data_IF_743320231592
#
_entry.id   IF_743320231592
#
_cell.length_a   1.000
_cell.length_b   1.000
_cell.length_c   1.000
_cell.angle_alpha   90.00
_cell.angle_beta   90.00
_cell.angle_gamma   90.00
#
_symmetry.space_group_name_H-M   'P 1'
#
loop_
_entity.id
_entity.type
_entity.pdbx_description
1 polymer ?
#
# COMPACT_ATOMS: atom_id res chain seq x y z
N UNK A 1 -7.12 21.79 -10.57
CA UNK A 1 -7.17 20.55 -9.88
C UNK A 1 -8.44 20.13 -9.85
N UNK A 2 -8.90 18.45 -9.88
CA UNK A 2 -10.68 17.97 -9.66
C UNK A 2 -11.59 18.60 -8.64
N UNK A 3 -10.44 19.07 -7.35
CA UNK A 3 -11.43 19.67 -5.88
C UNK A 3 -11.61 20.83 -6.66
N UNK A 4 -11.07 21.99 -7.21
CA UNK A 4 -11.07 23.35 -7.85
C UNK A 4 -12.52 23.22 -8.53
N UNK A 5 -12.32 22.51 -9.59
CA UNK A 5 -13.18 22.11 -10.72
C UNK A 5 -14.70 22.17 -9.88
N UNK A 6 -14.82 21.08 -9.11
CA UNK A 6 -15.99 20.57 -8.83
C UNK A 6 -16.77 21.78 -7.57
N UNK A 7 -15.51 22.26 -6.94
CA UNK A 7 -16.21 23.41 -5.80
C UNK A 7 -16.49 24.51 -6.58
N UNK A 8 -16.01 24.94 -7.75
CA UNK A 8 -16.38 25.80 -8.72
C UNK A 8 -17.73 25.41 -9.40
N UNK A 9 -18.28 23.97 -9.77
CA UNK A 9 -19.59 23.78 -10.23
C UNK A 9 -20.21 24.08 -9.44
N UNK A 10 -20.15 23.58 -7.74
CA UNK A 10 -21.34 23.72 -6.58
C UNK A 10 -21.66 24.83 -6.49
N UNK A 11 -20.80 25.87 -6.94
CA UNK A 11 -20.98 27.76 -6.89
C UNK A 11 -21.94 28.12 -8.22
N UNK A 12 -21.74 27.53 -9.03
CA UNK A 12 -23.32 27.21 -10.23
C UNK A 12 -24.84 27.78 -9.46
N UNK A 13 -25.47 28.58 -9.96
CA UNK A 13 -26.85 28.47 -9.31
C UNK A 13 -28.12 27.69 -10.21
N UNK A 14 -27.62 27.01 -11.13
CA UNK A 14 -28.59 25.75 -11.93
C UNK A 14 -28.02 24.45 -11.23
N UNK A 15 -26.89 24.22 -10.48
CA UNK A 15 -26.78 23.02 -9.55
C UNK A 15 -27.75 22.23 -9.21
N UNK A 16 -28.08 20.84 -10.03
CA UNK A 16 -29.35 20.02 -9.43
C UNK A 16 -28.87 19.39 -7.71
N UNK A 17 -30.31 18.68 -7.21
CA UNK A 17 -29.95 18.32 -5.86
C UNK A 17 -29.15 17.14 -5.80
N UNK A 18 -29.18 16.33 -7.22
CA UNK A 18 -28.71 15.10 -7.56
C UNK A 18 -27.23 15.23 -8.09
N UNK A 19 -27.03 16.41 -8.92
CA UNK A 19 -25.65 16.39 -9.54
C UNK A 19 -24.42 17.06 -8.16
N UNK A 20 -25.52 18.09 -7.44
CA UNK A 20 -24.52 18.40 -5.98
C UNK A 20 -24.27 17.38 -5.15
N UNK A 21 -24.89 16.53 -4.93
CA UNK A 21 -24.76 15.31 -4.41
C UNK A 21 -23.47 14.32 -4.94
N UNK A 22 -23.58 14.24 -6.33
CA UNK A 22 -22.64 13.66 -6.99
C UNK A 22 -21.48 14.49 -7.21
N UNK A 23 -21.26 15.57 -6.87
CA UNK A 23 -19.99 16.40 -6.87
C UNK A 23 -19.55 16.50 -5.56
N UNK A 24 -20.83 16.90 -4.12
CA UNK A 24 -20.10 16.11 -2.63
C UNK A 24 -19.11 14.87 -2.69
N UNK A 25 -19.96 13.70 -3.37
CA UNK A 25 -19.33 12.81 -3.05
C UNK A 25 -18.26 12.37 -3.68
N UNK A 26 -17.89 13.22 -4.74
CA UNK A 26 -16.45 13.57 -5.64
C UNK A 26 -15.48 14.33 -4.93
N UNK A 27 -15.72 15.29 -3.95
CA UNK A 27 -14.83 16.30 -3.12
C UNK A 27 -14.61 15.58 -2.19
N UNK A 28 -15.61 14.63 -1.45
CA UNK A 28 -15.50 13.72 -0.39
C UNK A 28 -14.20 12.75 -0.72
N UNK A 29 -14.10 12.25 -1.63
CA UNK A 29 -13.43 10.86 -1.59
C UNK A 29 -11.78 11.42 -2.64
N UNK A 30 -11.98 12.83 -2.82
CA UNK A 30 -10.63 13.49 -3.49
C UNK A 30 -9.80 13.82 -2.30
N UNK A 31 -10.72 14.79 -1.36
CA UNK A 31 -10.34 15.22 0.20
C UNK A 31 -10.02 14.41 0.92
N UNK A 32 -10.36 12.92 0.86
CA UNK A 32 -9.97 11.86 1.85
C UNK A 32 -8.97 11.19 1.12
N UNK A 33 -8.75 11.03 -0.12
CA UNK A 33 -7.51 10.49 -0.75
C UNK A 33 -6.01 11.87 -0.27
N UNK A 34 -6.83 13.12 -0.10
CA UNK A 34 -5.51 14.19 -0.24
C UNK A 34 -4.94 14.24 1.12
N UNK A 35 -5.88 13.73 2.35
CA UNK A 35 -5.20 13.62 3.52
C UNK A 35 -4.62 12.28 3.83
N UNK A 36 -4.92 10.66 3.18
CA UNK A 36 -4.02 9.93 3.28
C UNK A 36 -2.65 10.33 2.29
N UNK A 37 -2.59 11.24 1.64
CA UNK A 37 -1.47 11.48 0.60
C UNK A 37 -0.01 12.18 1.56
N UNK A 38 -1.01 13.07 2.35
CA UNK A 38 -0.50 13.87 3.15
C UNK A 38 0.38 12.81 4.55
N UNK A 39 -0.59 12.12 5.07
CA UNK A 39 -0.14 11.20 5.72
C UNK A 39 0.99 10.50 5.64
N UNK A 40 0.65 9.90 4.59
CA UNK A 40 2.13 8.92 4.07
C UNK A 40 3.42 10.01 3.75
N UNK A 41 3.20 11.07 2.92
CA UNK A 41 4.44 11.63 2.88
C UNK A 41 5.34 12.08 4.46
N UNK A 42 4.12 12.25 5.26
CA UNK A 42 4.83 12.59 6.71
C UNK A 42 5.57 11.38 7.21
N UNK A 43 4.72 10.48 6.85
CA UNK A 43 5.59 9.01 7.67
C UNK A 43 6.71 9.13 7.19
N UNK A 44 6.99 8.96 5.82
CA UNK A 44 7.74 9.07 5.08
C UNK A 44 9.26 10.01 5.32
N UNK A 45 8.82 11.06 5.30
CA UNK A 45 9.55 12.34 5.75
C UNK A 45 10.40 11.76 7.30
N UNK A 46 9.45 11.43 8.11
CA UNK A 46 9.85 11.22 9.60
C UNK A 46 10.73 10.00 9.86
N UNK A 47 10.67 8.72 8.67
CA UNK A 47 11.48 7.41 8.97
C UNK A 47 13.35 7.79 7.89
N UNK A 48 13.01 8.80 6.93
CA UNK A 48 13.88 9.62 6.33
C UNK A 48 14.75 10.68 7.30
N UNK A 49 14.11 10.82 8.09
CA UNK A 49 15.34 12.24 9.11
C UNK A 49 15.68 11.43 10.26
N UNK A 50 15.46 9.95 10.49
CA UNK A 50 15.60 9.17 11.84
C UNK A 50 14.92 9.69 13.10
N UNK A 51 13.33 9.95 12.86
CA UNK A 51 12.52 10.93 13.99
C UNK A 51 11.98 10.06 14.41
N UNK A 52 11.62 8.64 13.56
CA UNK A 52 10.02 7.65 14.02
C UNK A 52 10.47 7.12 15.53
N UNK A 53 9.54 7.36 15.54
CA UNK A 53 9.72 6.41 17.53
C UNK A 53 8.87 5.12 16.88
N UNK A 54 9.45 4.43 17.19
CA UNK A 54 9.00 2.45 16.84
C UNK A 54 8.75 2.23 18.35
N UNK A 55 7.37 1.59 18.48
CA UNK A 55 6.83 1.25 19.63
C UNK A 55 6.90 -0.74 19.33
N UNK A 56 7.92 -1.09 19.23
CA UNK A 56 8.63 -2.45 19.47
C UNK A 56 7.83 -3.42 20.98
N UNK A 57 7.41 -4.66 19.82
CA UNK A 57 6.68 -5.65 20.72
C UNK A 57 6.90 -6.92 20.07
N UNK A 58 6.28 -8.01 20.57
CA UNK A 58 6.44 -9.34 20.23
C UNK A 58 5.35 -9.34 18.80
N UNK A 59 5.94 -9.24 18.17
CA UNK A 59 4.68 -9.03 16.75
C UNK A 59 4.76 -10.76 16.35
N UNK A 60 3.34 -11.56 16.22
CA UNK A 60 3.36 -12.72 15.43
C UNK A 60 3.51 -12.61 13.40
N UNK A 61 4.36 -12.32 12.87
CA UNK A 61 3.86 -11.54 11.73
C UNK A 61 3.54 -12.54 10.40
N UNK A 62 3.05 -14.00 10.87
CA UNK A 62 2.83 -14.76 10.22
C UNK A 62 0.46 -14.26 10.47
N UNK A 63 0.30 -14.40 11.88
CA UNK A 63 -0.85 -13.80 12.13
C UNK A 63 -1.22 -12.63 12.02
N UNK A 64 -0.01 -11.59 12.28
CA UNK A 64 -0.30 -10.06 11.53
C UNK A 64 -0.94 -10.40 10.12
N UNK A 65 -0.08 -10.88 8.97
CA UNK A 65 -0.60 -11.03 7.66
C UNK A 65 -1.86 -11.38 7.36
N UNK A 66 -2.04 -12.79 8.09
CA UNK A 66 -3.26 -13.27 8.12
C UNK A 66 -4.46 -12.24 7.97
N UNK A 67 -4.18 -11.48 9.34
CA UNK A 67 -5.33 -10.78 9.43
C UNK A 67 -5.51 -9.15 8.48
N UNK A 68 -4.41 -8.79 7.99
CA UNK A 68 -4.22 -8.01 6.60
C UNK A 68 -4.39 -8.58 5.54
N UNK A 69 -4.32 -9.90 5.31
CA UNK A 69 -5.27 -10.58 4.10
C UNK A 69 -6.92 -10.23 4.19
N UNK A 70 -6.99 -10.85 5.73
CA UNK A 70 -8.67 -10.83 5.70
C UNK A 70 -8.76 -9.65 5.44
N UNK A 71 -8.81 -8.45 5.80
CA UNK A 71 -8.98 -7.40 6.12
C UNK A 71 -9.28 -6.61 4.71
N UNK A 72 -7.98 -6.88 3.57
CA UNK A 72 -8.11 -6.67 2.55
C UNK A 72 -8.72 -7.77 1.68
N UNK A 73 -9.74 -8.25 1.63
CA UNK A 73 -10.09 -9.52 1.03
C UNK A 73 -11.10 -9.37 0.06
N UNK A 74 -12.08 -8.26 0.11
CA UNK A 74 -12.80 -7.56 -1.19
C UNK A 74 -11.60 -6.75 -2.24
N UNK A 75 -11.02 -6.06 -1.91
CA UNK A 75 -9.92 -5.54 -2.76
C UNK A 75 -8.62 -6.59 -3.66
N UNK A 76 -8.67 -7.97 -3.07
CA UNK A 76 -7.70 -9.21 -3.25
C UNK A 76 -8.70 -9.70 -4.41
N UNK A 77 -10.07 -10.01 -4.03
CA UNK A 77 -11.24 -10.69 -4.91
C UNK A 77 -11.44 -9.20 -6.15
N UNK A 78 -11.97 -7.98 -6.05
CA UNK A 78 -12.04 -7.10 -6.98
C UNK A 78 -10.71 -7.40 -7.44
N UNK A 79 -9.39 -8.18 -7.63
CA UNK A 79 -8.41 -7.67 -8.35
C UNK A 79 -8.41 -8.68 -9.48
N UNK A 80 -8.96 -9.91 -9.42
CA UNK A 80 -9.20 -10.87 -9.91
C UNK A 80 -7.58 -11.44 -10.45
N UNK A 81 -6.93 -11.60 -9.25
CA UNK A 81 -5.35 -12.23 -9.01
C UNK A 81 -5.87 -13.63 -8.06
N UNK A 82 -5.21 -14.68 -8.14
CA UNK A 82 -5.42 -15.66 -7.72
C UNK A 82 -3.81 -15.38 -6.71
N UNK A 83 -4.63 -15.16 -5.05
CA UNK A 83 -3.69 -14.88 -4.35
C UNK A 83 -3.54 -16.10 -3.26
N UNK A 84 -2.03 -17.03 -3.62
CA UNK A 84 -1.19 -18.40 -2.76
C UNK A 84 -0.10 -18.03 -1.97
N UNK A 85 -1.16 -18.50 -0.56
CA UNK A 85 0.18 -17.93 1.11
C UNK A 85 0.46 -18.98 1.15
N UNK A 86 1.82 -19.58 1.25
CA UNK A 86 2.75 -20.56 1.62
C UNK A 86 2.92 -19.69 2.88
N UNK A 87 2.44 -20.26 4.18
CA UNK A 87 3.02 -19.90 5.24
C UNK A 87 2.93 -20.79 6.02
N UNK A 88 4.32 -20.41 7.04
CA UNK A 88 3.87 -21.49 8.37
C UNK A 88 3.21 -22.18 9.01
N UNK A 89 2.49 -23.08 9.54
CA UNK A 89 1.73 -23.43 10.96
C UNK A 89 2.35 -22.60 12.21
N UNK A 90 3.34 -22.71 12.81
CA UNK A 90 3.96 -21.91 13.69
C UNK A 90 4.10 -20.23 13.65
N UNK A 91 3.80 -19.99 14.81
CA UNK A 91 4.11 -18.80 15.55
C UNK A 91 5.81 -17.99 14.50
N UNK A 92 5.84 -17.28 14.15
CA UNK A 92 6.70 -16.26 14.07
C UNK A 92 7.28 -15.02 14.77
N UNK A 93 7.61 -14.80 15.83
CA UNK A 93 7.70 -13.99 16.99
C UNK A 93 9.09 -13.00 16.42
N UNK A 94 8.63 -11.95 16.14
CA UNK A 94 9.85 -10.88 15.76
C UNK A 94 9.61 -9.52 16.08
N UNK A 95 10.12 -8.79 17.20
CA UNK A 95 10.42 -7.85 18.30
C UNK A 95 10.28 -6.15 17.00
N UNK A 96 9.05 -6.28 16.73
CA UNK A 96 8.73 -4.83 15.73
C UNK A 96 7.79 -3.61 16.44
N UNK A 97 7.45 -3.18 15.64
CA UNK A 97 6.44 -2.53 15.27
C UNK A 97 4.88 -2.82 14.76
N UNK A 98 4.05 -3.19 15.30
CA UNK A 98 2.81 -3.50 14.63
C UNK A 98 1.82 -3.03 13.81
N UNK A 99 1.94 -1.88 14.17
CA UNK A 99 1.20 -1.07 13.00
C UNK A 99 2.33 -0.84 12.24
N UNK A 100 2.94 -0.46 12.08
CA UNK A 100 4.51 -0.28 10.79
C UNK A 100 4.54 -1.26 10.17
N UNK A 101 4.74 -2.62 10.79
CA UNK A 101 4.79 -4.01 9.95
C UNK A 101 3.47 -4.06 9.44
N UNK A 102 2.31 -3.83 9.77
CA UNK A 102 0.95 -3.58 9.62
C UNK A 102 0.57 -2.97 7.89
N UNK A 103 1.22 -1.88 7.78
CA UNK A 103 1.49 -1.08 6.94
C UNK A 103 2.51 -1.37 5.79
N UNK A 104 3.54 -2.11 6.18
CA UNK A 104 4.67 -2.65 4.83
C UNK A 104 3.74 -3.75 4.40
N UNK A 105 2.40 -4.71 5.16
CA UNK A 105 1.96 -5.76 4.37
C UNK A 105 0.81 -4.88 3.06
N UNK A 106 0.05 -4.40 4.35
CA UNK A 106 -0.95 -3.39 3.11
C UNK A 106 -0.28 -2.89 1.86
N UNK A 107 0.76 -1.99 2.12
CA UNK A 107 1.07 -1.37 0.79
C UNK A 107 1.36 -2.23 -0.53
N UNK A 108 2.15 -3.67 0.23
CA UNK A 108 2.69 -4.40 -0.40
C UNK A 108 1.49 -5.38 -1.13
N UNK A 109 0.09 -5.86 -0.57
CA UNK A 109 -0.94 -6.41 -0.91
C UNK A 109 -1.72 -5.90 -1.87
N UNK A 110 -2.13 -4.37 -1.15
CA UNK A 110 -2.38 -3.23 -2.50
C UNK A 110 -1.81 -3.16 -3.92
N UNK A 111 -0.50 -3.44 -3.55
CA UNK A 111 0.49 -3.00 -4.60
C UNK A 111 0.00 -4.23 -5.88
N UNK A 112 -0.20 -5.62 -5.12
CA UNK A 112 -0.09 -6.51 -6.31
C UNK A 112 -1.77 -6.44 -6.28
N UNK A 113 -2.68 -6.34 -5.70
CA UNK A 113 -4.12 -6.01 -6.40
C UNK A 113 -4.28 -5.23 -7.04
N UNK A 114 -3.41 -3.71 -7.02
CA UNK A 114 -3.70 -3.06 -8.13
C UNK A 114 -2.83 -2.86 -9.55
N UNK A 115 -1.64 -3.87 -9.44
CA UNK A 115 -0.86 -3.59 -10.60
C UNK A 115 -0.71 -5.20 -11.20
N UNK A 116 -1.03 -6.28 -10.66
CA UNK A 116 -0.94 -7.33 -11.17
C UNK A 116 -1.56 -7.92 -12.39
N UNK A 117 -1.68 -8.73 -13.21
CA UNK A 117 -2.29 -8.74 -14.37
C UNK A 117 -3.56 -9.88 -13.52
N UNK A 118 -4.55 -9.54 -14.09
CA UNK A 118 -5.74 -10.48 -13.88
C UNK A 118 -5.59 -11.45 -14.42
N UNK A 119 -6.48 -12.82 -13.64
CA UNK A 119 -6.24 -14.00 -14.25
C UNK A 119 -4.86 -14.90 -14.05
N UNK A 120 -3.92 -14.29 -13.10
CA UNK A 120 -2.58 -14.82 -12.42
C UNK A 120 -2.89 -14.96 -11.13
N UNK A 121 -1.43 -15.15 -11.26
CA UNK A 121 -1.43 -15.80 -9.51
C UNK A 121 -0.40 -14.80 -8.77
N UNK A 122 -0.44 -14.92 -7.58
CA UNK A 122 0.54 -13.79 -6.86
C UNK A 122 0.95 -14.98 -5.60
N UNK A 123 1.80 -14.95 -5.39
CA UNK A 123 2.28 -15.82 -4.57
C UNK A 123 3.63 -15.31 -3.10
N UNK A 124 2.50 -15.13 -1.80
CA UNK A 124 2.85 -14.51 -1.16
C UNK A 124 3.64 -15.95 0.11
N UNK A 125 4.49 -15.64 0.57
CA UNK A 125 5.41 -16.69 1.48
C UNK A 125 6.42 -15.71 2.47
N UNK A 126 6.34 -17.08 3.36
CA UNK A 126 7.48 -16.54 4.58
C UNK A 126 8.14 -18.20 4.86
N UNK A 127 9.39 -17.74 5.19
CA UNK A 127 10.49 -18.36 5.67
C UNK A 127 11.15 -17.93 6.38
N UNK A 128 11.49 -19.02 7.64
CA UNK A 128 12.59 -18.49 8.84
C UNK A 128 13.81 -19.75 8.13
N UNK A 129 14.73 -18.40 7.97
CA UNK A 129 16.00 -19.23 7.56
C UNK A 129 16.94 -19.39 8.72
N UNK A 130 18.14 -20.51 8.38
CA UNK A 130 18.98 -21.13 9.10
C UNK A 130 19.52 -19.99 10.31
N UNK A 131 19.79 -18.87 9.48
CA UNK A 131 20.77 -17.79 10.30
C UNK A 131 20.02 -17.00 11.02
N UNK A 132 18.20 -17.45 11.51
CA UNK A 132 17.52 -16.40 12.65
C UNK A 132 16.76 -15.29 11.61
N UNK A 133 16.81 -15.49 10.38
CA UNK A 133 16.80 -14.00 9.91
C UNK A 133 14.75 -14.55 9.28
N UNK A 134 14.06 -14.24 8.63
CA UNK A 134 12.61 -14.28 8.57
C UNK A 134 12.94 -13.83 7.30
N UNK A 135 12.59 -14.55 5.85
CA UNK A 135 12.31 -13.99 4.60
C UNK A 135 10.91 -13.94 3.76
N UNK A 136 10.50 -13.02 3.27
CA UNK A 136 9.01 -12.78 3.23
C UNK A 136 9.20 -12.34 1.76
N UNK A 137 8.69 -13.13 0.98
CA UNK A 137 8.81 -13.02 -0.27
C UNK A 137 7.31 -12.95 -0.85
N UNK A 138 7.49 -11.82 -1.76
CA UNK A 138 5.77 -11.15 -2.43
C UNK A 138 6.33 -11.27 -3.75
N UNK A 139 5.44 -12.03 -5.02
CA UNK A 139 5.55 -12.45 -6.20
C UNK A 139 4.78 -12.42 -7.03
N UNK A 140 4.33 -11.30 -7.75
CA UNK A 140 3.06 -11.34 -8.90
C UNK A 140 3.58 -10.77 -10.40
N UNK A 141 2.65 -11.01 -11.33
CA UNK A 141 3.03 -11.21 -12.70
C UNK A 141 2.44 -9.59 -12.97
N UNK A 142 3.65 -8.21 -13.05
CA UNK A 142 2.53 -6.84 -13.75
C UNK A 142 1.91 -7.33 -14.89
N UNK A 143 0.85 -6.36 -14.64
CA UNK A 143 -0.46 -6.15 -15.63
C UNK A 143 0.55 -5.59 -17.04
N UNK A 144 1.61 -4.23 -16.57
CA UNK A 144 2.40 -3.93 -17.53
C UNK A 144 3.50 -3.88 -17.55
N UNK A 145 4.48 -3.96 -18.27
CA UNK A 145 6.10 -3.68 -18.21
C UNK A 145 6.52 -2.70 -17.43
N UNK A 146 7.02 -2.93 -17.01
CA UNK A 146 7.58 -1.93 -15.44
C UNK A 146 8.95 -1.11 -16.75
N UNK A 147 9.23 0.27 -17.31
CA UNK A 147 10.03 0.84 -17.73
C UNK A 147 11.12 1.38 -16.83
N UNK A 148 10.70 1.18 -15.64
CA UNK A 148 11.79 1.61 -14.26
C UNK A 148 12.82 0.25 -13.59
N UNK A 149 13.54 1.12 -13.05
CA UNK A 149 14.67 0.14 -12.21
C UNK A 149 14.04 -0.24 -10.86
N UNK A 150 14.28 -1.82 -10.56
CA UNK A 150 14.16 -2.15 -9.45
C UNK A 150 13.92 -1.25 -8.17
N UNK A 151 15.29 0.02 -8.09
CA UNK A 151 15.82 0.63 -7.42
C UNK A 151 14.90 1.98 -7.33
N UNK A 152 14.38 2.38 -8.53
CA UNK A 152 13.43 3.61 -8.65
C UNK A 152 12.17 3.22 -8.41
N UNK A 153 11.63 2.15 -8.40
CA UNK A 153 10.67 1.86 -8.03
C UNK A 153 10.00 2.13 -6.67
N UNK A 154 11.26 1.86 -6.19
CA UNK A 154 11.33 1.85 -4.12
C UNK A 154 11.55 3.72 -3.94
N UNK A 155 11.82 3.75 -5.09
CA UNK A 155 12.01 5.67 -4.61
C UNK A 155 10.74 6.74 -4.74
N UNK A 156 10.56 7.96 -4.02
CA UNK A 156 9.38 8.32 -3.59
C UNK A 156 9.09 9.09 -5.03
N UNK A 157 7.01 8.75 -5.21
CA UNK A 157 6.53 9.60 -6.20
C UNK A 157 7.21 8.83 -7.67
N UNK A 158 7.91 7.84 -7.81
CA UNK A 158 8.10 7.02 -8.62
C UNK A 158 6.81 6.26 -8.73
N UNK A 159 6.17 5.94 -10.00
CA UNK A 159 5.17 5.29 -10.77
C UNK A 159 6.20 4.63 -12.37
N UNK A 160 5.73 3.22 -11.95
CA UNK A 160 6.04 2.51 -13.34
C UNK A 160 5.32 2.62 -14.25
N UNK A 161 4.23 3.67 -14.32
CA UNK A 161 3.29 3.96 -14.94
C UNK A 161 3.16 5.37 -15.51
N UNK A 162 3.50 5.74 -16.88
CA UNK A 162 3.08 7.18 -17.15
C UNK A 162 1.02 7.57 -17.39
N UNK A 163 0.79 6.93 -17.32
CA UNK A 163 -0.47 7.07 -17.38
C UNK A 163 -0.84 7.75 -16.12
N UNK A 164 -1.43 8.92 -15.90
CA UNK A 164 -2.15 9.85 -15.03
C UNK A 164 -3.37 9.61 -14.76
N UNK A 165 -4.09 8.78 -15.07
CA UNK A 165 -5.20 7.90 -14.47
C UNK A 165 -5.18 6.88 -13.69
N UNK A 166 -4.20 6.53 -13.39
CA UNK A 166 -4.47 5.05 -12.25
C UNK A 166 -4.07 5.88 -10.77
N UNK A 167 -4.84 5.26 -10.18
CA UNK A 167 -5.38 6.33 -8.80
C UNK A 167 -3.95 4.93 -7.81
N UNK A 168 -3.23 5.91 -7.67
CA UNK A 168 -1.52 5.74 -6.48
C UNK A 168 -1.22 7.05 -6.13
N UNK A 169 -0.73 6.92 -5.11
CA UNK A 169 0.49 8.20 -4.84
C UNK A 169 2.18 7.89 -5.16
N UNK A 170 2.36 6.75 -5.86
CA UNK A 170 3.85 6.22 -6.04
C UNK A 170 4.97 6.30 -4.46
N UNK A 171 3.94 6.76 -3.43
CA UNK A 171 3.99 6.36 -2.42
C UNK A 171 4.42 4.99 -1.25
N UNK A 172 3.86 4.27 -2.25
CA UNK A 172 3.75 2.66 -0.89
C UNK A 172 4.91 1.76 -1.02
N UNK A 173 5.52 2.03 -1.89
CA UNK A 173 6.90 0.96 -1.85
C UNK A 173 7.47 2.00 -1.27
N UNK A 174 7.96 2.90 -1.21
CA UNK A 174 9.28 3.81 -0.26
C UNK A 174 8.66 3.58 0.94
N UNK A 175 7.12 3.67 1.37
CA UNK A 175 7.08 3.56 2.84
C UNK A 175 7.24 2.29 2.99
N UNK A 176 6.70 1.51 2.32
CA UNK A 176 6.97 -0.23 2.82
C UNK A 176 8.53 -0.06 2.98
N UNK A 177 9.52 0.26 2.01
CA UNK A 177 11.33 0.41 2.74
C UNK A 177 11.61 0.66 3.55
N UNK A 178 10.94 2.06 3.71
CA UNK A 178 11.50 3.03 4.81
C UNK A 178 10.68 2.22 6.08
N UNK A 179 9.73 1.49 6.30
CA UNK A 179 9.83 0.72 7.52
C UNK A 179 10.13 -0.52 7.80
N UNK A 180 10.38 -1.10 6.83
CA UNK A 180 12.13 -2.24 6.76
C UNK A 180 12.78 -1.95 7.38
N UNK A 181 13.79 -0.75 6.99
CA UNK A 181 14.70 -0.39 7.13
C UNK A 181 14.55 0.15 8.72
N UNK A 182 13.80 1.39 9.16
CA UNK A 182 14.03 1.78 10.34
C UNK A 182 13.57 0.58 11.29
N UNK A 183 13.09 -0.60 11.03
CA UNK A 183 12.93 -1.93 11.65
C UNK A 183 14.40 -2.91 12.08
N UNK A 184 15.45 -2.34 11.39
CA UNK A 184 16.74 -3.18 11.21
C UNK A 184 16.32 -4.44 10.30
N UNK A 185 15.37 -4.34 9.13
CA UNK A 185 15.73 -5.16 7.77
C UNK A 185 15.87 -4.69 6.44
N UNK A 186 15.77 -5.37 5.33
CA UNK A 186 16.65 -4.58 3.94
C UNK A 186 15.53 -5.32 3.07
#
# INVERSE_FOLDING_TARGET
TAIITYVNLLKQENVTAEERKSYVRVLDQKSMRLKALIEDLFEVSKASSGTVSLHQEDVDIVSLLKQVRFELSDKIEASGIEFRYNLPEEKILLYLDSQKTYRIFENLLVNIAKYGMPGTRAYIQVVREDDGHVLITMRNISARELEVSPEELTERFVRGDTSRNTEGSGLGLAIARSFVEVQGGT
#
